data_IF_785421019219
#
_entry.id   IF_785421019219
#
_cell.length_a   1.000
_cell.length_b   1.000
_cell.length_c   1.000
_cell.angle_alpha   90.00
_cell.angle_beta   90.00
_cell.angle_gamma   90.00
#
_symmetry.space_group_name_H-M   'P 1'
#
loop_
_entity.id
_entity.type
_entity.pdbx_description
1 polymer ?
#
# COMPACT_ATOMS: atom_id res chain seq x y z
N UNK A 1 -33.41 -2.78 -26.96
CA UNK A 1 -32.99 -4.26 -26.71
C UNK A 1 -31.86 -4.13 -26.38
N UNK A 2 -31.20 -3.99 -25.14
CA UNK A 2 -29.70 -4.10 -24.65
C UNK A 2 -28.99 -5.35 -24.82
N UNK A 3 -28.13 -5.41 -25.45
CA UNK A 3 -27.57 -7.13 -25.48
C UNK A 3 -26.87 -7.19 -23.87
N UNK A 4 -27.74 -8.58 -23.86
CA UNK A 4 -27.10 -8.89 -22.28
C UNK A 4 -25.54 -9.97 -22.51
N UNK A 5 -24.89 -9.39 -23.56
CA UNK A 5 -23.51 -10.43 -23.42
C UNK A 5 -22.60 -9.81 -22.70
N UNK A 6 -22.05 -10.99 -22.05
CA UNK A 6 -21.05 -10.93 -21.67
C UNK A 6 -19.81 -11.73 -21.80
N UNK A 7 -18.76 -11.46 -22.16
CA UNK A 7 -17.21 -12.47 -22.31
C UNK A 7 -15.93 -12.29 -21.78
N UNK A 8 -15.24 -13.45 -21.74
CA UNK A 8 -13.80 -13.13 -21.20
C UNK A 8 -12.82 -14.10 -21.74
N UNK A 9 -11.72 -13.91 -21.31
CA UNK A 9 -10.61 -14.99 -21.65
C UNK A 9 -10.72 -14.73 -23.27
N UNK A 10 -10.30 -16.61 -23.77
CA UNK A 10 -9.85 -16.71 -24.94
C UNK A 10 -10.46 -16.27 -25.91
N UNK A 11 -11.59 -15.95 -25.98
CA UNK A 11 -13.25 -15.51 -26.23
C UNK A 11 -13.23 -14.77 -26.83
N UNK A 12 -12.46 -13.47 -26.09
CA UNK A 12 -12.61 -12.06 -26.04
C UNK A 12 -10.99 -11.39 -26.31
N UNK A 13 -10.01 -11.92 -26.06
CA UNK A 13 -8.75 -11.47 -26.03
C UNK A 13 -7.97 -12.47 -27.33
N UNK A 14 -8.38 -13.73 -27.80
CA UNK A 14 -7.22 -14.88 -28.18
C UNK A 14 -6.34 -15.67 -26.94
N UNK A 15 -5.56 -16.04 -27.29
CA UNK A 15 -4.76 -16.79 -26.12
C UNK A 15 -4.51 -15.95 -24.80
N UNK A 16 -4.91 -15.75 -24.13
CA UNK A 16 -4.95 -15.45 -22.70
C UNK A 16 -4.07 -15.64 -21.49
N UNK A 17 -3.64 -15.27 -20.46
CA UNK A 17 -3.10 -16.00 -18.94
C UNK A 17 -4.41 -16.04 -18.76
N UNK A 18 -4.47 -17.02 -17.85
CA UNK A 18 -5.67 -17.30 -16.34
C UNK A 18 -5.64 -16.15 -15.44
N UNK A 19 -4.37 -15.27 -15.11
CA UNK A 19 -5.11 -13.56 -14.50
C UNK A 19 -5.56 -12.78 -15.41
N UNK A 20 -5.58 -13.24 -17.10
CA UNK A 20 -6.53 -11.90 -17.41
C UNK A 20 -8.05 -12.38 -17.74
N UNK A 21 -7.65 -13.64 -17.94
CA UNK A 21 -9.19 -14.61 -17.91
C UNK A 21 -9.87 -14.12 -16.94
N UNK A 22 -9.42 -14.54 -15.64
CA UNK A 22 -9.83 -14.43 -14.10
C UNK A 22 -9.89 -12.63 -14.34
N UNK A 23 -9.60 -11.68 -14.57
CA UNK A 23 -9.80 -10.21 -14.76
C UNK A 23 -11.06 -9.88 -15.64
N UNK A 24 -10.90 -10.62 -16.12
CA UNK A 24 -12.22 -10.43 -17.76
C UNK A 24 -13.60 -11.27 -16.61
N UNK A 25 -13.74 -12.46 -16.19
CA UNK A 25 -14.77 -12.43 -15.12
C UNK A 25 -14.92 -11.68 -13.81
N UNK A 26 -13.94 -10.80 -13.50
CA UNK A 26 -14.19 -9.85 -12.80
C UNK A 26 -15.11 -8.78 -13.19
N UNK A 27 -14.81 -8.49 -14.71
CA UNK A 27 -15.36 -7.00 -15.14
C UNK A 27 -16.85 -7.71 -15.79
N UNK A 28 -16.67 -9.09 -16.47
CA UNK A 28 -18.64 -9.29 -16.63
C UNK A 28 -18.75 -9.47 -15.17
N UNK A 29 -18.96 -9.55 -13.91
CA UNK A 29 -19.62 -10.02 -12.89
C UNK A 29 -20.09 -8.54 -11.99
N UNK A 30 -19.29 -7.60 -12.65
CA UNK A 30 -19.50 -6.28 -11.98
C UNK A 30 -20.25 -5.24 -12.85
N UNK A 31 -19.99 -5.59 -14.40
CA UNK A 31 -21.22 -5.50 -15.02
C UNK A 31 -22.42 -6.00 -14.87
N UNK A 32 -22.88 -7.15 -14.86
CA UNK A 32 -23.80 -7.78 -14.62
C UNK A 32 -24.22 -7.24 -13.17
N UNK A 33 -23.80 -6.87 -12.09
CA UNK A 33 -24.64 -6.35 -10.84
C UNK A 33 -25.05 -5.07 -11.42
N UNK A 34 -24.25 -4.38 -11.84
CA UNK A 34 -24.63 -2.67 -12.02
C UNK A 34 -25.91 -3.03 -13.29
N UNK A 35 -26.21 -3.69 -13.92
CA UNK A 35 -27.29 -4.02 -14.48
C UNK A 35 -27.98 -4.28 -13.64
N UNK A 36 -28.25 -5.41 -12.82
CA UNK A 36 -29.01 -5.70 -11.90
C UNK A 36 -29.63 -4.39 -10.78
N UNK A 37 -28.87 -3.38 -10.49
CA UNK A 37 -29.00 -2.50 -9.70
C UNK A 37 -28.41 -3.51 -8.07
N UNK A 38 -27.52 -4.40 -7.86
CA UNK A 38 -26.91 -4.83 -6.90
C UNK A 38 -25.56 -4.50 -6.79
N UNK A 39 -24.95 -4.17 -5.73
CA UNK A 39 -23.65 -3.89 -5.36
C UNK A 39 -22.77 -5.27 -5.78
N UNK A 40 -22.33 -4.99 -6.55
CA UNK A 40 -20.34 -5.53 -6.66
C UNK A 40 -19.56 -5.71 -5.46
N UNK A 41 -19.68 -6.32 -4.48
CA UNK A 41 -18.63 -6.79 -3.54
C UNK A 41 -17.62 -7.92 -4.20
N UNK A 42 -16.81 -7.40 -3.62
CA UNK A 42 -15.31 -8.56 -3.58
C UNK A 42 -15.75 -8.84 -2.35
N UNK A 43 -15.21 -9.94 -1.65
CA UNK A 43 -14.83 -10.93 -1.09
C UNK A 43 -13.64 -10.19 -0.20
N UNK A 44 -13.12 -9.58 1.06
CA UNK A 44 -12.26 -9.50 1.33
C UNK A 44 -10.95 -11.22 1.33
N UNK A 45 -10.24 -10.87 0.89
CA UNK A 45 -9.61 -11.78 1.53
C UNK A 45 -8.98 -11.52 2.55
N UNK A 46 -8.75 -12.80 3.39
CA UNK A 46 -7.74 -12.81 4.74
C UNK A 46 -6.30 -13.42 4.41
N UNK A 47 -5.67 -12.12 4.19
CA UNK A 47 -4.35 -12.16 4.22
C UNK A 47 -3.53 -12.96 5.64
N UNK A 48 -2.69 -14.01 5.72
CA UNK A 48 -1.89 -14.21 6.78
C UNK A 48 -1.07 -13.28 7.37
N UNK A 49 -1.48 -12.63 8.58
CA UNK A 49 -0.44 -11.86 9.11
C UNK A 49 0.53 -12.97 9.88
N UNK A 50 2.05 -12.66 9.46
CA UNK A 50 3.20 -13.31 9.35
C UNK A 50 4.15 -12.55 10.78
N UNK A 51 4.88 -13.48 11.03
CA UNK A 51 5.41 -13.84 12.38
C UNK A 51 7.01 -13.04 11.61
N UNK A 52 7.84 -12.25 12.29
CA UNK A 52 8.98 -12.02 12.00
C UNK A 52 9.91 -13.22 11.53
N UNK A 53 9.95 -14.59 11.99
CA UNK A 53 10.36 -15.56 11.59
C UNK A 53 9.97 -16.05 10.67
N UNK A 54 8.75 -16.22 10.32
CA UNK A 54 7.85 -16.47 8.93
C UNK A 54 8.76 -15.53 7.83
N UNK A 55 8.51 -14.35 7.76
CA UNK A 55 9.18 -13.09 7.47
C UNK A 55 10.89 -13.71 6.80
N UNK A 56 11.41 -13.94 7.88
CA UNK A 56 13.21 -14.12 7.63
C UNK A 56 12.98 -15.67 7.06
N UNK A 57 12.38 -16.48 6.89
CA UNK A 57 12.15 -17.68 6.29
C UNK A 57 11.92 -17.58 4.90
N UNK A 58 10.61 -16.79 4.78
CA UNK A 58 10.70 -16.18 3.13
C UNK A 58 11.80 -15.42 2.77
N UNK A 59 12.20 -14.79 3.48
CA UNK A 59 13.38 -13.62 2.41
C UNK A 59 14.42 -14.54 2.64
N UNK A 60 15.36 -15.54 3.38
CA UNK A 60 15.65 -16.85 2.90
C UNK A 60 16.03 -17.71 1.98
N UNK A 61 14.21 -18.02 1.86
CA UNK A 61 13.54 -18.82 0.53
C UNK A 61 13.89 -18.02 -0.74
N UNK A 62 14.09 -16.19 -0.48
CA UNK A 62 14.23 -15.93 -1.85
C UNK A 62 15.82 -15.91 -2.49
N UNK A 63 16.61 -16.04 -1.23
CA UNK A 63 18.22 -16.01 -1.99
C UNK A 63 18.30 -17.72 -2.13
N UNK A 64 17.28 -18.53 -2.23
CA UNK A 64 17.70 -19.67 -3.20
C UNK A 64 16.87 -20.16 -4.23
N UNK A 65 17.34 -20.80 -5.34
CA UNK A 65 16.35 -21.48 -6.26
C UNK A 65 16.17 -22.75 -5.78
N UNK A 66 14.68 -23.23 -5.34
CA UNK A 66 14.34 -24.38 -5.31
C UNK A 66 13.07 -24.82 -6.63
N UNK A 67 13.88 -25.66 -7.27
CA UNK A 67 12.88 -26.77 -8.42
C UNK A 67 11.50 -26.61 -8.03
N UNK A 68 10.20 -26.71 -9.19
CA UNK A 68 9.03 -26.57 -8.94
C UNK A 68 9.17 -28.39 -8.86
N UNK A 69 7.40 -28.77 -8.48
CA UNK A 69 7.91 -30.38 -8.11
C UNK A 69 6.86 -30.43 -9.36
N UNK A 70 8.04 -31.10 -10.30
CA UNK A 70 7.43 -31.87 -11.58
C UNK A 70 6.03 -32.19 -11.54
N UNK A 71 4.85 -32.19 -12.10
CA UNK A 71 3.95 -33.10 -12.05
C UNK A 71 3.80 -34.41 -12.93
N UNK A 72 3.52 -35.62 -12.97
CA UNK A 72 3.76 -37.08 -13.64
C UNK A 72 2.62 -36.54 -14.31
N UNK A 73 2.85 -37.40 -15.35
CA UNK A 73 2.22 -37.21 -16.85
C UNK A 73 1.38 -38.89 -17.15
N UNK A 74 0.23 -38.68 -17.30
CA UNK A 74 -0.41 -39.91 -18.37
C UNK A 74 0.18 -40.47 -19.02
N UNK A 75 0.41 -41.32 -19.45
CA UNK A 75 1.33 -41.86 -20.40
C UNK A 75 0.43 -41.35 -21.55
N UNK A 76 1.10 -41.21 -23.29
CA UNK A 76 0.19 -40.81 -24.20
C UNK A 76 -0.96 -41.68 -24.97
N UNK A 77 -0.32 -42.94 -24.57
CA UNK A 77 -1.99 -44.27 -25.05
C UNK A 77 -2.55 -44.27 -23.96
N UNK A 78 -2.59 -43.64 -23.29
CA UNK A 78 -3.74 -43.44 -22.13
C UNK A 78 -4.39 -42.24 -21.72
N UNK A 79 -4.34 -41.21 -22.47
CA UNK A 79 -5.06 -40.20 -23.16
C UNK A 79 -6.57 -39.75 -23.78
N UNK A 80 -7.20 -41.18 -23.83
CA UNK A 80 -8.14 -41.15 -24.66
C UNK A 80 -9.13 -41.25 -23.56
N UNK A 81 -8.85 -41.07 -22.37
CA UNK A 81 -10.40 -41.59 -21.26
C UNK A 81 -10.52 -40.11 -20.67
N UNK A 82 -11.23 -40.12 -19.20
CA UNK A 82 -11.40 -38.91 -18.56
C UNK A 82 -10.70 -38.60 -17.63
N UNK A 83 -9.47 -39.54 -17.64
CA UNK A 83 -8.69 -39.61 -16.15
C UNK A 83 -7.68 -38.01 -16.72
N UNK A 84 -7.26 -37.75 -15.17
CA UNK A 84 -6.52 -36.33 -15.15
C UNK A 84 -5.38 -36.74 -16.26
N UNK A 85 -4.85 -36.02 -17.19
CA UNK A 85 -3.80 -36.13 -18.18
C UNK A 85 -2.31 -35.53 -17.21
N UNK A 86 -3.01 -34.62 -16.21
CA UNK A 86 -2.14 -33.80 -14.94
C UNK A 86 -2.55 -34.61 -13.89
N UNK A 87 -2.01 -35.71 -12.90
CA UNK A 87 -2.78 -35.92 -12.00
C UNK A 87 -2.67 -34.71 -11.28
N UNK A 88 -3.90 -35.41 -9.41
CA UNK A 88 -3.62 -33.84 -8.73
C UNK A 88 -2.33 -34.39 -7.77
N UNK A 89 -1.40 -33.24 -7.47
CA UNK A 89 -0.36 -33.62 -6.45
C UNK A 89 -0.67 -34.38 -5.12
N UNK A 90 -0.08 -35.17 -4.83
CA UNK A 90 0.14 -35.78 -3.61
C UNK A 90 0.02 -34.57 -2.47
N UNK A 91 -0.47 -34.59 -0.95
CA UNK A 91 -0.40 -33.64 0.11
C UNK A 91 0.97 -33.33 0.18
N UNK A 92 1.70 -34.32 0.19
CA UNK A 92 3.14 -33.51 0.47
C UNK A 92 3.89 -33.07 -1.13
N UNK A 93 4.07 -33.47 -2.00
CA UNK A 93 4.13 -32.28 -2.79
C UNK A 93 3.25 -30.93 -3.48
N UNK A 94 1.91 -31.03 -2.98
CA UNK A 94 1.32 -29.93 -3.14
C UNK A 94 1.68 -29.21 -1.87
N UNK A 95 2.03 -29.56 -0.32
CA UNK A 95 2.82 -28.55 0.90
C UNK A 95 3.98 -28.31 0.28
N UNK A 96 5.14 -29.28 -0.73
CA UNK A 96 6.53 -28.55 -1.07
C UNK A 96 5.99 -27.55 -1.89
N UNK A 97 5.64 -27.91 -2.81
CA UNK A 97 5.17 -26.70 -3.93
C UNK A 97 4.14 -25.09 -2.67
N UNK A 98 3.02 -25.53 -2.37
CA UNK A 98 3.05 -24.17 -1.65
C UNK A 98 4.38 -23.00 -0.15
N UNK A 99 4.61 -24.05 -0.47
CA UNK A 99 6.00 -23.92 1.01
C UNK A 99 7.48 -22.73 -0.12
N UNK A 100 7.28 -23.16 -1.59
CA UNK A 100 7.80 -22.58 -2.75
C UNK A 100 7.28 -20.54 -2.32
N UNK A 101 5.88 -20.43 -2.26
CA UNK A 101 5.58 -18.94 -2.71
C UNK A 101 6.24 -18.58 -1.50
N UNK A 102 6.94 -17.03 -2.21
CA UNK A 102 7.11 -16.01 -1.61
C UNK A 102 6.52 -15.03 -0.49
N UNK A 103 5.12 -15.35 -0.76
CA UNK A 103 4.10 -14.51 0.31
C UNK A 103 4.20 -12.91 0.21
N UNK A 104 4.25 -12.53 -1.25
CA UNK A 104 4.65 -11.31 -1.55
C UNK A 104 3.27 -10.43 -1.68
N UNK A 105 2.34 -10.85 -1.61
CA UNK A 105 1.33 -10.14 -1.25
C UNK A 105 0.64 -10.44 0.57
N UNK A 106 1.86 -10.86 1.39
CA UNK A 106 1.40 -10.85 2.72
C UNK A 106 2.83 -9.63 3.48
N UNK A 107 3.82 -9.94 2.91
CA UNK A 107 5.05 -9.23 2.67
C UNK A 107 5.81 -8.66 1.50
N UNK A 108 6.30 -7.07 1.29
CA UNK A 108 6.39 -7.50 -0.01
C UNK A 108 8.45 -7.22 0.49
N UNK A 109 8.72 -6.38 1.10
CA UNK A 109 10.18 -6.02 1.39
C UNK A 109 11.14 -6.29 0.13
N UNK A 110 11.12 -6.69 -0.76
CA UNK A 110 11.87 -6.72 -2.43
C UNK A 110 12.88 -5.34 -1.99
N UNK A 111 12.25 -4.28 -1.91
CA UNK A 111 13.03 -3.23 -2.68
C UNK A 111 13.72 -2.73 -1.41
N UNK A 112 13.94 -3.35 -0.38
CA UNK A 112 14.43 -3.45 1.11
C UNK A 112 15.49 -4.24 0.95
N UNK A 113 15.41 -5.38 0.36
CA UNK A 113 16.44 -6.51 -0.11
C UNK A 113 17.23 -6.42 -1.24
N UNK A 114 16.71 -5.44 -1.85
CA UNK A 114 17.66 -5.38 -2.85
C UNK A 114 18.59 -4.42 -3.10
N UNK A 115 18.10 -2.91 -2.79
CA UNK A 115 18.59 -1.75 -3.01
C UNK A 115 19.98 -1.57 -1.95
N UNK A 116 21.20 -1.76 -3.33
CA UNK A 116 22.42 -1.83 -2.98
C UNK A 116 22.68 -0.89 -2.21
N UNK A 117 22.23 0.76 -1.86
CA UNK A 117 22.32 1.61 -1.24
C UNK A 117 22.05 1.43 0.26
N UNK A 118 20.99 0.69 0.28
CA UNK A 118 19.96 0.52 1.57
C UNK A 118 19.22 2.04 1.82
N UNK A 119 18.38 1.88 0.85
CA UNK A 119 17.59 3.64 0.70
C UNK A 119 16.11 2.94 1.25
N UNK A 120 15.68 1.84 0.80
CA UNK A 120 14.93 1.51 1.46
C UNK A 120 14.54 0.81 2.90
N UNK A 121 13.94 1.44 3.44
CA UNK A 121 13.82 0.75 5.29
C UNK A 121 12.36 -0.03 5.40
N UNK A 122 12.22 -0.51 6.41
CA UNK A 122 10.88 -0.76 7.05
C UNK A 122 10.40 0.45 8.28
N UNK A 123 9.48 0.42 8.65
CA UNK A 123 8.66 0.39 9.16
C UNK A 123 7.34 -0.18 10.31
N UNK A 124 7.19 0.06 11.00
CA UNK A 124 6.11 -0.68 11.67
C UNK A 124 4.98 0.23 11.70
N UNK A 125 3.98 0.01 12.21
CA UNK A 125 2.59 0.82 12.29
C UNK A 125 1.67 0.11 12.88
N UNK A 126 0.48 0.39 14.11
CA UNK A 126 -0.89 -0.30 13.98
C UNK A 126 -1.39 -0.37 13.05
N UNK A 127 -2.60 -1.38 12.79
CA UNK A 127 -3.74 -1.25 11.88
C UNK A 127 -4.79 -0.47 12.28
N UNK A 128 -4.92 0.59 11.17
CA UNK A 128 -5.90 1.67 11.31
C UNK A 128 -6.96 1.60 10.45
N UNK A 129 -8.36 1.75 10.73
CA UNK A 129 -9.51 1.10 10.16
C UNK A 129 -10.28 2.60 10.79
N UNK A 130 -10.39 3.58 9.88
CA UNK A 130 -10.93 4.76 10.46
C UNK A 130 -12.42 6.02 9.39
N UNK A 131 -12.88 5.78 9.58
CA UNK A 131 -14.04 6.65 8.43
C UNK A 131 -14.08 7.91 9.44
N UNK A 132 -13.05 8.61 8.27
CA UNK A 132 -12.89 10.02 8.15
C UNK A 132 -14.21 11.43 7.04
N UNK A 133 -14.75 12.47 7.81
CA UNK A 133 -15.20 13.49 7.15
C UNK A 133 -14.97 14.36 6.07
N UNK A 134 -15.50 14.20 4.93
CA UNK A 134 -15.22 14.74 3.25
C UNK A 134 -15.73 16.14 4.07
N UNK A 135 -14.65 16.74 3.95
CA UNK A 135 -14.73 18.57 4.21
C UNK A 135 -15.17 18.93 2.57
N UNK A 136 -16.02 20.10 2.98
CA UNK A 136 -16.49 21.27 1.88
C UNK A 136 -16.07 22.53 2.32
N UNK A 137 -16.18 23.56 1.63
CA UNK A 137 -15.95 25.14 2.01
C UNK A 137 -17.36 25.90 1.57
N UNK A 138 -18.15 26.12 2.00
CA UNK A 138 -19.58 27.16 1.55
C UNK A 138 -19.53 27.76 2.24
N UNK A 139 -19.48 29.26 1.55
CA UNK A 139 -19.97 30.51 1.90
C UNK A 139 -18.71 31.24 3.13
N UNK A 140 -17.87 30.67 3.03
CA UNK A 140 -16.62 31.05 4.05
C UNK A 140 -16.51 30.26 5.19
N UNK A 141 -17.56 28.72 5.39
CA UNK A 141 -17.31 27.86 6.67
C UNK A 141 -17.72 26.70 6.01
N UNK A 142 -16.82 25.70 7.32
CA UNK A 142 -16.40 24.43 6.83
C UNK A 142 -17.63 23.39 6.55
N UNK A 143 -18.19 22.14 6.22
CA UNK A 143 -18.89 21.34 5.84
C UNK A 143 -18.81 20.25 6.41
N UNK A 144 -19.26 19.21 6.54
CA UNK A 144 -19.01 17.38 6.28
C UNK A 144 -19.83 17.08 5.78
N UNK A 145 -19.66 16.69 4.31
CA UNK A 145 -20.38 16.42 3.03
C UNK A 145 -20.35 14.61 2.89
N UNK A 146 -20.19 14.29 3.82
CA UNK A 146 -19.96 12.72 3.33
C UNK A 146 -18.83 11.95 4.17
N UNK A 147 -18.38 10.35 4.02
CA UNK A 147 -17.24 9.94 4.76
C UNK A 147 -16.39 9.54 3.89
N UNK A 148 -15.57 9.25 4.08
CA UNK A 148 -14.35 8.15 3.36
C UNK A 148 -13.81 6.91 4.59
N UNK A 149 -13.46 6.24 4.17
CA UNK A 149 -13.13 5.33 5.04
C UNK A 149 -11.54 5.34 4.48
N UNK A 150 -10.46 5.35 5.70
CA UNK A 150 -9.13 5.28 5.93
C UNK A 150 -8.37 4.03 6.05
N UNK A 151 -8.00 2.79 5.32
CA UNK A 151 -7.51 1.71 6.05
C UNK A 151 -6.11 1.24 5.65
N UNK A 152 -5.60 0.75 6.70
CA UNK A 152 -4.03 0.11 6.52
C UNK A 152 -4.11 -1.01 7.41
N UNK A 153 -4.29 -1.93 6.72
CA UNK A 153 -4.25 -3.59 7.30
C UNK A 153 -2.68 -4.04 7.55
N UNK A 154 -2.11 -4.09 6.36
CA UNK A 154 -0.55 -4.51 6.47
C UNK A 154 0.18 -3.46 8.00
N UNK A 155 0.79 -3.89 8.81
CA UNK A 155 1.47 -3.31 10.21
C UNK A 155 2.67 -2.92 9.54
N UNK A 156 3.46 -4.03 8.64
CA UNK A 156 4.51 -3.81 8.16
C UNK A 156 4.60 -2.70 6.55
N UNK A 157 5.25 -1.41 7.18
CA UNK A 157 5.41 -0.84 6.07
C UNK A 157 6.61 -0.49 5.28
N UNK A 158 6.58 0.33 4.12
CA UNK A 158 8.33 1.00 3.54
C UNK A 158 8.46 2.31 3.48
N UNK A 159 9.27 2.48 3.83
CA UNK A 159 10.10 4.38 3.68
C UNK A 159 11.00 4.28 2.54
N UNK A 160 11.07 5.43 2.24
CA UNK A 160 12.42 5.75 1.10
C UNK A 160 13.56 6.87 1.25
N UNK A 161 14.38 6.60 2.06
CA UNK A 161 15.33 7.34 2.53
C UNK A 161 16.11 8.03 0.99
N UNK A 162 15.63 9.15 0.75
CA UNK A 162 16.13 9.67 -0.87
C UNK A 162 17.64 10.27 -0.57
N UNK A 163 17.98 10.60 0.43
CA UNK A 163 19.23 11.04 0.52
C UNK A 163 20.55 9.81 0.58
N UNK A 164 19.90 8.59 0.63
CA UNK A 164 20.59 7.46 0.35
C UNK A 164 20.35 6.94 -1.39
N UNK A 165 19.30 7.54 -2.02
CA UNK A 165 19.25 6.98 -3.24
C UNK A 165 19.98 7.72 -4.62
N UNK A 166 20.65 6.39 -5.81
CA UNK A 166 21.39 6.78 -6.24
C UNK A 166 20.74 6.91 -7.76
N UNK A 167 19.05 6.48 -7.86
CA UNK A 167 18.70 6.60 -8.70
C UNK A 167 18.89 5.19 -9.59
N UNK A 168 19.09 4.27 -8.83
CA UNK A 168 20.00 3.16 -10.30
C UNK A 168 19.02 2.10 -10.94
N UNK A 169 17.51 2.71 -9.82
CA UNK A 169 16.43 1.51 -10.81
C UNK A 169 16.50 -0.09 -10.45
N UNK A 170 17.32 -0.31 -9.22
CA UNK A 170 17.22 -1.46 -9.03
C UNK A 170 16.12 -2.19 -8.14
N UNK A 171 15.35 -1.44 -7.12
CA UNK A 171 14.38 -2.05 -6.54
C UNK A 171 13.17 -1.82 -7.51
N UNK A 172 12.92 -1.10 -8.93
CA UNK A 172 12.18 -0.88 -9.65
C UNK A 172 12.47 -2.62 -10.90
N UNK A 173 13.50 -3.33 -11.07
CA UNK A 173 13.69 -4.04 -12.27
C UNK A 173 12.91 -5.40 -10.86
N UNK A 174 13.29 -5.38 -9.68
CA UNK A 174 12.53 -6.10 -9.08
C UNK A 174 11.10 -6.00 -8.57
N UNK A 175 10.66 -5.20 -8.68
CA UNK A 175 9.28 -5.08 -8.25
C UNK A 175 8.05 -6.02 -8.66
N UNK A 176 7.74 -6.38 -7.61
CA UNK A 176 6.95 -7.72 -8.05
C UNK A 176 4.99 -6.82 -7.86
N UNK A 177 5.11 -5.69 -7.94
CA UNK A 177 4.39 -4.51 -8.12
C UNK A 177 3.92 -3.41 -9.57
N UNK A 178 5.03 -4.18 -10.48
CA UNK A 178 5.46 -3.37 -11.38
C UNK A 178 5.55 -1.61 -11.04
N UNK A 179 6.13 -1.52 -9.84
CA UNK A 179 5.98 0.06 -9.41
C UNK A 179 7.64 0.07 -9.64
N UNK A 180 7.81 1.76 -9.12
CA UNK A 180 9.20 2.10 -9.32
C UNK A 180 9.41 2.96 -7.68
N UNK A 181 9.77 1.30 -6.95
CA UNK A 181 9.77 2.02 -5.37
C UNK A 181 10.44 2.75 -4.53
N UNK A 182 11.41 3.76 -5.36
CA UNK A 182 11.98 4.93 -5.29
C UNK A 182 11.90 6.09 -5.61
N UNK A 183 10.27 5.96 -6.46
CA UNK A 183 9.52 7.50 -7.08
C UNK A 183 8.12 7.18 -6.09
N UNK A 184 7.92 5.91 -6.22
CA UNK A 184 6.14 5.44 -5.42
C UNK A 184 6.06 5.04 -4.11
N UNK A 185 7.83 5.16 -3.14
CA UNK A 185 7.11 4.97 -1.65
C UNK A 185 7.34 6.47 -0.91
N UNK A 186 6.72 6.83 -0.14
CA UNK A 186 6.84 7.97 0.77
C UNK A 186 8.43 7.81 0.70
N UNK A 187 9.01 9.27 0.56
CA UNK A 187 9.97 9.63 0.39
C UNK A 187 10.37 10.33 1.70
N UNK A 188 11.15 10.44 2.33
CA UNK A 188 11.58 10.94 3.59
C UNK A 188 13.04 11.63 2.94
N UNK A 189 13.35 12.52 3.73
CA UNK A 189 14.48 13.10 2.90
C UNK A 189 15.35 13.32 4.81
N UNK A 190 16.75 13.60 4.73
CA UNK A 190 17.19 13.90 6.15
C UNK A 190 17.55 15.12 6.10
N UNK A 191 17.29 15.95 5.18
CA UNK A 191 18.02 17.41 4.77
C UNK A 191 17.22 18.01 4.87
N UNK A 192 16.58 19.33 5.25
CA UNK A 192 15.59 20.14 5.18
C UNK A 192 15.73 20.85 3.76
N UNK A 193 17.38 21.31 3.71
CA UNK A 193 17.48 21.75 1.89
C UNK A 193 16.67 20.84 0.68
N UNK A 194 17.31 19.64 1.05
CA UNK A 194 16.55 18.82 0.07
C UNK A 194 15.12 18.87 -0.04
N UNK A 195 14.47 18.60 0.47
CA UNK A 195 12.71 18.60 1.33
C UNK A 195 12.46 19.50 0.30
N UNK A 196 12.94 20.50 0.57
CA UNK A 196 11.90 22.22 0.25
C UNK A 196 12.28 21.93 -1.23
N UNK A 197 12.94 21.58 -2.01
CA UNK A 197 13.48 21.68 -3.72
C UNK A 197 12.47 20.73 -4.31
N UNK A 198 11.60 19.62 -3.51
CA UNK A 198 11.09 19.14 -3.91
C UNK A 198 9.00 19.12 -4.21
N UNK A 199 8.66 19.31 -5.17
CA UNK A 199 7.24 19.04 -5.46
C UNK A 199 5.93 17.93 -5.53
N UNK A 200 6.85 16.72 -4.67
CA UNK A 200 5.85 15.98 -5.03
C UNK A 200 6.46 14.43 -4.27
N UNK A 201 5.22 14.26 -3.27
CA UNK A 201 5.59 13.11 -2.80
C UNK A 201 7.29 13.06 -1.72
N UNK A 202 6.88 13.97 -1.23
CA UNK A 202 8.25 14.35 -0.31
C UNK A 202 7.37 14.72 1.15
N UNK A 203 8.61 13.99 2.42
CA UNK A 203 8.08 14.13 4.12
C UNK A 203 9.77 14.51 4.63
N UNK A 204 9.52 15.37 5.62
CA UNK A 204 10.58 15.71 6.55
C UNK A 204 10.23 15.84 8.03
N UNK A 205 10.87 15.04 8.31
CA UNK A 205 10.47 14.62 10.17
C UNK A 205 11.61 15.60 10.77
N UNK A 206 11.03 15.87 12.10
CA UNK A 206 12.00 17.11 12.60
C UNK A 206 11.35 16.95 14.47
N UNK A 207 12.18 17.12 15.22
CA UNK A 207 11.76 17.15 16.52
C UNK A 207 10.81 18.90 16.73
N UNK A 208 10.14 19.03 17.46
CA UNK A 208 9.44 20.14 17.95
C UNK A 208 9.52 20.01 19.51
N UNK A 209 10.49 20.75 20.25
CA UNK A 209 10.47 20.31 21.54
C UNK A 209 10.09 18.95 22.02
N UNK A 210 9.16 19.10 22.99
CA UNK A 210 8.82 17.58 23.14
C UNK A 210 8.00 16.34 22.64
N UNK A 211 7.38 17.59 21.01
CA UNK A 211 6.89 16.79 20.14
C UNK A 211 6.97 16.30 18.65
N UNK A 212 6.71 15.80 18.22
CA UNK A 212 7.29 15.50 16.58
C UNK A 212 6.64 15.81 15.45
N UNK A 213 7.02 16.72 14.40
CA UNK A 213 6.45 17.34 13.68
C UNK A 213 6.89 16.79 12.29
N UNK A 214 5.75 16.08 11.52
CA UNK A 214 6.18 15.91 9.88
C UNK A 214 5.60 17.04 8.65
N UNK A 215 6.52 17.10 8.00
CA UNK A 215 5.68 17.99 6.62
C UNK A 215 5.75 17.13 5.57
N UNK A 216 4.68 17.41 4.61
CA UNK A 216 4.31 16.64 3.11
C UNK A 216 4.63 17.66 2.27
N UNK A 217 5.74 17.88 0.87
CA UNK A 217 5.43 18.32 -0.02
C UNK A 217 4.79 17.32 -1.03
N UNK A 218 3.11 17.90 -1.86
CA UNK A 218 2.44 17.55 -2.83
C UNK A 218 2.41 18.43 -3.71
N UNK A 219 2.33 18.11 -5.19
CA UNK A 219 1.69 18.94 -5.62
C UNK A 219 1.98 20.44 -6.04
N UNK A 220 3.14 20.98 -5.59
CA UNK A 220 3.79 22.26 -5.26
C UNK A 220 3.13 22.37 -3.79
N UNK A 221 2.23 22.37 -3.08
CA UNK A 221 1.61 22.90 -1.57
C UNK A 221 2.66 21.96 -0.81
N UNK A 222 2.87 22.68 0.30
CA UNK A 222 3.35 21.73 1.38
C UNK A 222 2.26 21.75 2.72
N UNK A 223 2.12 20.65 3.24
CA UNK A 223 1.40 20.55 4.97
C UNK A 223 2.19 20.09 5.79
N UNK A 224 1.64 20.30 6.94
CA UNK A 224 2.56 19.85 8.23
C UNK A 224 1.57 18.72 9.59
N UNK A 225 2.05 18.38 9.80
CA UNK A 225 1.60 17.20 11.14
C UNK A 225 2.04 17.46 11.96
N UNK A 226 1.62 17.81 13.50
CA UNK A 226 2.07 17.89 14.39
C UNK A 226 1.74 16.53 15.33
N UNK A 227 2.41 15.55 16.23
CA UNK A 227 2.01 14.77 16.68
C UNK A 227 2.79 15.03 18.22
N UNK A 228 1.82 15.02 19.23
CA UNK A 228 1.97 15.47 20.46
C UNK A 228 2.11 13.97 21.35
N UNK A 229 2.65 14.41 22.85
CA UNK A 229 3.06 13.41 23.45
C UNK A 229 2.09 12.81 23.86
N UNK A 230 0.86 13.30 24.17
CA UNK A 230 -0.67 12.48 24.40
C UNK A 230 -1.22 11.30 23.38
N UNK A 231 -0.62 11.29 22.12
CA UNK A 231 -0.91 10.60 20.84
C UNK A 231 -1.74 11.56 20.04
N UNK A 232 -2.65 12.83 20.55
CA UNK A 232 -2.85 13.29 19.39
C UNK A 232 -2.32 14.34 18.39
N UNK A 233 -2.63 14.60 17.49
CA UNK A 233 -2.51 15.40 16.28
C UNK A 233 -3.29 16.62 15.70
N UNK A 234 -2.55 17.63 15.59
CA UNK A 234 -2.75 18.65 14.80
C UNK A 234 -2.52 18.69 12.87
N UNK A 235 -3.24 18.59 12.40
CA UNK A 235 -2.37 18.65 10.59
C UNK A 235 -2.98 20.48 10.13
N UNK A 236 -2.35 20.91 9.43
CA UNK A 236 -2.22 21.84 9.30
C UNK A 236 -1.67 21.63 7.45
N UNK A 237 -3.08 22.68 6.46
CA UNK A 237 -2.06 23.29 5.14
C UNK A 237 -3.06 24.67 5.02
N UNK A 238 -2.35 25.26 3.70
CA UNK A 238 -3.10 26.60 3.62
C UNK A 238 -4.45 26.79 3.75
N UNK A 239 -5.40 25.92 3.65
CA UNK A 239 -6.99 26.11 3.58
C UNK A 239 -7.53 25.58 4.92
N UNK A 240 -6.65 24.64 5.94
CA UNK A 240 -7.98 24.42 6.93
C UNK A 240 -6.55 23.94 8.05
N UNK A 241 -6.84 23.83 9.40
CA UNK A 241 -6.72 22.77 10.36
C UNK A 241 -7.37 21.29 10.28
N UNK A 242 -6.70 20.79 11.15
CA UNK A 242 -7.81 19.24 11.55
C UNK A 242 -6.60 18.96 12.84
N UNK A 243 -7.78 18.87 13.78
CA UNK A 243 -7.39 18.05 14.66
C UNK A 243 -7.69 16.56 14.99
N UNK A 244 -7.06 15.73 15.40
CA UNK A 244 -6.87 14.37 15.72
C UNK A 244 -6.68 13.79 16.92
N UNK A 245 -7.62 12.99 17.38
CA UNK A 245 -7.73 12.37 18.63
C UNK A 245 -6.49 10.94 18.59
N UNK A 246 -5.68 10.43 19.40
CA UNK A 246 -4.87 9.23 19.43
C UNK A 246 -5.32 8.18 18.72
N UNK A 247 -6.45 7.87 17.89
CA UNK A 247 -6.96 7.01 17.42
C UNK A 247 -7.14 7.54 15.33
N UNK A 248 -6.64 8.38 15.15
CA UNK A 248 -7.17 9.30 14.04
C UNK A 248 -8.69 9.68 13.83
N UNK A 249 -9.53 9.80 14.89
CA UNK A 249 -10.66 10.06 14.27
C UNK A 249 -10.26 11.63 14.87
N UNK A 250 -11.33 12.37 13.70
CA UNK A 250 -11.39 13.56 13.48
C UNK A 250 -12.26 14.57 14.95
N UNK A 251 -11.60 15.43 15.74
CA UNK A 251 -12.23 16.19 17.02
C UNK A 251 -12.72 17.54 16.20
N UNK A 252 -12.15 17.77 15.46
CA UNK A 252 -11.95 19.34 14.91
C UNK A 252 -11.25 20.02 13.64
N UNK A 253 -12.00 20.71 13.05
CA UNK A 253 -11.57 21.37 11.97
C UNK A 253 -11.53 22.92 11.94
N UNK A 254 -10.98 23.80 11.37
CA UNK A 254 -11.27 25.19 11.06
C UNK A 254 -10.66 25.81 9.74
N UNK A 255 -11.34 26.68 9.15
CA UNK A 255 -11.26 27.01 7.91
C UNK A 255 -9.74 28.50 8.41
N UNK A 256 -9.04 28.15 7.29
CA UNK A 256 -7.85 29.31 6.86
C UNK A 256 -8.00 30.07 5.48
N UNK A 257 -8.10 29.63 4.98
CA UNK A 257 -8.71 29.95 3.47
C UNK A 257 -9.96 29.07 2.91
N UNK A 258 -10.85 29.57 2.00
CA UNK A 258 -11.27 29.19 0.97
C UNK A 258 -10.87 28.65 -0.48
N UNK A 259 -11.61 27.25 -0.54
CA UNK A 259 -11.41 26.02 -1.47
C UNK A 259 -12.28 25.45 -2.26
N UNK A 260 -12.42 25.14 -3.24
CA UNK A 260 -12.97 24.66 -3.88
C UNK A 260 -12.77 23.10 -4.06
N UNK A 261 -14.27 22.32 -4.49
CA UNK A 261 -14.22 21.05 -3.97
C UNK A 261 -14.17 19.99 -2.25
N UNK A 262 -13.51 19.25 -2.54
CA UNK A 262 -13.70 18.20 -1.46
C UNK A 262 -12.81 18.00 -0.79
N UNK A 263 -12.46 18.19 -0.27
CA UNK A 263 -11.34 18.12 1.10
C UNK A 263 -11.24 16.39 2.02
N UNK A 264 -10.41 15.79 1.54
CA UNK A 264 -10.38 14.37 2.50
C UNK A 264 -8.93 14.27 3.05
N UNK A 265 -9.19 13.88 4.48
CA UNK A 265 -8.50 14.21 6.04
C UNK A 265 -7.16 12.92 5.44
N UNK A 266 -7.34 12.04 4.94
CA UNK A 266 -6.52 10.50 4.27
C UNK A 266 -5.30 11.25 3.86
N UNK A 267 -4.90 12.01 3.78
CA UNK A 267 -3.81 12.71 3.81
C UNK A 267 -3.10 13.14 5.01
N UNK A 268 -3.75 13.91 5.83
CA UNK A 268 -3.42 13.82 7.02
C UNK A 268 -3.53 12.58 8.13
N UNK A 269 -4.63 11.89 7.79
CA UNK A 269 -3.77 10.37 8.52
C UNK A 269 -2.74 9.90 8.29
N UNK A 270 -2.77 9.73 6.85
CA UNK A 270 -0.94 8.83 6.16
C UNK A 270 -0.11 9.46 7.04
N UNK A 271 -0.08 10.91 6.99
CA UNK A 271 1.16 11.77 7.22
C UNK A 271 1.29 10.99 9.39
N UNK A 272 0.12 11.27 9.77
CA UNK A 272 0.13 10.52 11.58
C UNK A 272 0.80 9.48 11.26
N UNK A 273 0.13 8.50 10.37
CA UNK A 273 0.86 7.30 10.62
C UNK A 273 2.37 7.14 10.31
N UNK A 274 2.84 7.36 9.25
CA UNK A 274 4.01 7.69 9.02
C UNK A 274 4.69 8.19 10.11
N UNK A 275 4.58 8.97 10.42
CA UNK A 275 5.22 9.47 11.30
C UNK A 275 5.52 8.90 13.21
N UNK A 276 3.98 8.49 13.09
CA UNK A 276 4.01 7.68 14.88
C UNK A 276 4.96 6.46 14.21
N UNK A 277 4.59 5.55 12.90
CA UNK A 277 5.41 4.64 12.39
C UNK A 277 7.23 4.63 12.53
N UNK A 278 7.66 5.47 12.09
CA UNK A 278 9.21 6.07 11.46
C UNK A 278 9.80 6.34 13.45
N UNK A 279 8.55 6.97 13.95
CA UNK A 279 9.04 7.08 15.13
C UNK A 279 9.16 6.61 16.29
N UNK A 280 8.33 5.55 16.26
CA UNK A 280 8.36 4.55 17.42
C UNK A 280 9.15 3.36 16.71
N UNK A 281 9.48 2.95 15.63
CA UNK A 281 10.15 1.78 15.11
C UNK A 281 11.18 1.78 14.71
N UNK A 282 11.75 3.35 13.50
CA UNK A 282 12.54 3.72 13.09
C UNK A 282 13.47 4.86 13.71
N UNK A 283 13.19 4.90 14.89
CA UNK A 283 13.95 6.44 15.14
C UNK A 283 15.24 6.55 14.70
N UNK A 284 16.23 5.74 14.21
CA UNK A 284 17.46 5.74 14.01
C UNK A 284 17.39 6.33 12.50
N UNK A 285 16.42 6.53 11.87
CA UNK A 285 16.61 7.47 10.60
C UNK A 285 16.49 8.65 10.76
N UNK A 286 16.07 9.07 11.73
CA UNK A 286 15.44 10.71 12.01
C UNK A 286 17.11 11.35 13.05
N UNK A 287 17.31 12.26 12.57
CA UNK A 287 18.35 13.33 12.62
C UNK A 287 18.50 13.25 14.48
N UNK A 288 19.39 12.53 15.04
CA UNK A 288 19.37 12.64 16.68
C UNK A 288 20.21 14.52 16.64
N UNK A 289 19.31 15.19 17.62
CA UNK A 289 19.88 16.45 18.17
C UNK A 289 20.90 16.02 18.46
N UNK A 290 21.78 16.69 18.51
CA UNK A 290 23.46 17.12 18.91
C UNK A 290 23.41 18.15 19.28
#
# INVERSE_FOLDING_TARGET
VGSHLYAGGDAVRGPATIVEAAADGRRAAAAICRQLGVEFTRPEADFPTLTEEDIIARKMARARRVPQVEPDFLPLEHRLTFDLVEPTLTEAQAQAEANRCLQCSAFCDKCVEVCPNRANYTYFTAPVDVTLPLLSCREGRLASDGTTRFRIAQTRQIIHVDDFCNQCGNCTTFCVHQGKPYLDKPRLFLREEDFVQEEDNAFYIARQGADWLIRRREGGHESRLTLHSDGSACFEDEHLTLTFAPGLAVEGYELKAEFAGTFSPATAAEMAVILKGVVESAPYLLPSRH
#
